data_IF_141219548358
#
_entry.id   IF_141219548358
#
_cell.length_a   1.000
_cell.length_b   1.000
_cell.length_c   1.000
_cell.angle_alpha   90.00
_cell.angle_beta   90.00
_cell.angle_gamma   90.00
#
_symmetry.space_group_name_H-M   'P 1'
#
loop_
_entity.id
_entity.type
_entity.pdbx_description
1 polymer ?
#
# COMPACT_ATOMS: atom_id res chain seq x y z
N UNK A 1 1.27 20.95 13.87
CA UNK A 1 2.23 20.56 13.44
C UNK A 1 2.44 20.41 11.87
N UNK A 2 2.92 21.08 11.33
CA UNK A 2 3.04 21.75 9.53
C UNK A 2 3.31 20.57 9.09
N UNK A 3 2.76 19.56 7.88
CA UNK A 3 2.99 18.23 7.32
C UNK A 3 4.37 18.51 6.22
N UNK A 4 5.12 19.69 5.94
CA UNK A 4 6.20 19.70 5.93
C UNK A 4 7.16 19.20 6.53
N UNK A 5 6.54 19.71 8.00
CA UNK A 5 8.13 19.07 9.05
C UNK A 5 7.69 17.59 9.71
N UNK A 6 6.47 16.88 8.89
CA UNK A 6 6.60 15.38 9.37
C UNK A 6 7.31 14.80 8.40
N UNK A 7 6.98 15.09 7.12
CA UNK A 7 8.19 14.18 5.91
C UNK A 7 9.72 14.67 6.07
N UNK A 8 10.15 15.99 7.01
CA UNK A 8 11.18 16.10 7.08
C UNK A 8 11.83 15.74 8.67
N UNK A 9 11.01 15.24 9.54
CA UNK A 9 11.73 15.17 10.97
C UNK A 9 11.31 13.23 10.72
N UNK A 10 10.60 13.12 9.41
CA UNK A 10 10.38 11.42 9.26
C UNK A 10 11.87 11.10 8.36
N UNK A 11 12.02 11.57 8.18
CA UNK A 11 13.54 11.26 6.82
C UNK A 11 14.73 11.06 7.88
N UNK A 12 14.76 12.07 8.86
CA UNK A 12 15.76 11.95 9.86
C UNK A 12 16.15 10.97 10.93
N UNK A 13 15.61 10.18 10.81
CA UNK A 13 15.06 8.82 11.71
C UNK A 13 16.09 7.92 11.56
N UNK A 14 15.72 7.30 10.15
CA UNK A 14 16.29 6.51 9.45
C UNK A 14 17.48 6.22 9.00
N UNK A 15 18.69 6.67 9.35
CA UNK A 15 19.47 6.87 9.03
C UNK A 15 20.53 5.56 9.62
N UNK A 16 20.20 4.46 9.83
CA UNK A 16 21.00 3.05 10.50
C UNK A 16 20.83 2.27 8.96
N UNK A 17 21.93 1.92 8.64
CA UNK A 17 22.70 1.11 7.71
C UNK A 17 21.60 0.41 7.06
N UNK A 18 21.31 0.58 5.57
CA UNK A 18 21.12 0.02 4.76
C UNK A 18 22.22 -0.07 4.22
N UNK A 19 22.46 -1.77 4.01
CA UNK A 19 23.58 -2.16 2.90
C UNK A 19 23.19 -1.40 1.62
N UNK A 20 23.56 -1.05 0.49
CA UNK A 20 23.96 -0.79 -0.81
C UNK A 20 23.05 -1.87 -1.09
N UNK A 21 21.67 -1.91 -1.84
CA UNK A 21 21.24 -2.94 -2.43
C UNK A 21 22.19 -2.04 -4.17
N UNK A 22 22.79 -2.82 -4.64
CA UNK A 22 23.36 -2.49 -6.35
C UNK A 22 22.13 -2.08 -6.80
N UNK A 23 21.60 -1.07 -7.39
CA UNK A 23 20.84 -0.45 -8.23
C UNK A 23 21.46 -0.92 -9.44
N UNK A 24 21.43 -1.83 -10.50
CA UNK A 24 21.50 -2.40 -11.53
C UNK A 24 20.89 -1.29 -11.93
N UNK A 25 22.02 -0.65 -12.51
CA UNK A 25 21.32 0.42 -14.08
C UNK A 25 19.90 0.15 -14.48
N UNK A 26 18.76 1.27 -13.75
CA UNK A 26 17.35 1.09 -15.40
C UNK A 26 17.85 2.44 -15.58
N UNK A 27 18.20 2.15 -16.72
CA UNK A 27 18.32 3.11 -17.89
C UNK A 27 17.07 3.90 -17.51
N UNK A 28 17.32 4.98 -17.34
CA UNK A 28 16.02 6.00 -17.22
C UNK A 28 15.76 6.32 -18.57
N UNK A 29 14.67 6.25 -18.98
CA UNK A 29 13.95 6.14 -20.22
C UNK A 29 14.69 8.24 -20.48
N UNK A 30 14.94 8.28 -21.48
CA UNK A 30 15.35 9.07 -22.15
C UNK A 30 14.08 10.11 -22.06
N UNK A 31 13.89 11.37 -21.29
CA UNK A 31 13.14 12.04 -21.35
C UNK A 31 13.07 13.09 -22.06
N UNK A 32 11.93 12.51 -23.09
CA UNK A 32 11.69 13.27 -24.44
C UNK A 32 10.64 14.13 -23.65
N UNK A 33 11.21 15.59 -23.20
CA UNK A 33 10.20 16.64 -22.55
C UNK A 33 9.21 17.40 -23.96
N UNK A 34 8.29 16.05 -23.94
CA UNK A 34 7.28 16.75 -25.02
C UNK A 34 6.35 16.92 -24.16
N UNK A 35 5.25 18.15 -23.95
CA UNK A 35 3.85 18.23 -23.80
C UNK A 35 3.08 17.35 -24.55
N UNK A 36 2.93 15.81 -24.24
CA UNK A 36 2.30 15.04 -25.52
C UNK A 36 0.51 15.35 -25.50
N UNK A 37 0.23 15.92 -24.14
CA UNK A 37 -1.09 16.26 -23.83
C UNK A 37 -1.95 14.83 -23.88
N UNK A 38 -0.97 13.48 -22.80
CA UNK A 38 -1.95 12.23 -23.47
C UNK A 38 -1.62 11.61 -22.43
N UNK A 39 -2.15 10.80 -21.94
CA UNK A 39 -1.93 9.72 -20.38
C UNK A 39 -0.99 8.56 -21.17
N UNK A 40 0.12 8.73 -20.19
CA UNK A 40 1.22 7.28 -20.67
C UNK A 40 1.26 6.59 -19.26
N UNK A 41 0.89 5.09 -20.02
CA UNK A 41 1.04 4.23 -18.90
C UNK A 41 2.30 3.56 -19.05
N UNK A 42 3.08 3.34 -17.62
CA UNK A 42 3.85 2.36 -17.16
C UNK A 42 3.99 1.54 -16.45
N UNK A 43 4.53 0.37 -16.34
CA UNK A 43 4.26 -0.44 -15.10
C UNK A 43 5.50 -1.33 -14.70
N UNK A 44 6.00 -1.49 -13.53
CA UNK A 44 7.23 -2.37 -13.02
C UNK A 44 6.35 -3.53 -11.56
N UNK A 45 6.88 -4.69 -12.10
CA UNK A 45 6.35 -6.09 -11.03
C UNK A 45 7.79 -5.47 -9.96
N UNK A 46 7.95 -5.39 -8.53
CA UNK A 46 8.50 -5.65 -7.63
C UNK A 46 8.07 -6.28 -6.49
N UNK A 47 8.86 -6.92 -5.25
CA UNK A 47 9.08 -7.53 -4.33
C UNK A 47 9.34 -6.52 -3.17
N UNK A 48 8.70 -6.57 -1.38
CA UNK A 48 9.00 -5.73 -1.02
C UNK A 48 9.13 -6.85 0.23
N UNK A 49 10.39 -7.25 0.72
CA UNK A 49 10.90 -7.53 2.23
C UNK A 49 10.59 -6.82 3.31
N UNK A 50 9.50 -7.86 4.10
CA UNK A 50 8.78 -6.89 5.27
C UNK A 50 10.28 -7.34 6.44
N UNK A 51 10.11 -6.58 7.94
CA UNK A 51 10.51 -5.94 8.41
C UNK A 51 10.43 -7.09 8.89
N UNK A 52 9.42 -7.77 9.41
CA UNK A 52 9.09 -8.85 10.14
C UNK A 52 8.10 -9.74 9.68
N UNK A 53 8.18 -11.27 10.19
CA UNK A 53 7.31 -12.22 9.16
C UNK A 53 5.69 -12.06 9.34
N UNK A 54 5.00 -11.64 8.40
CA UNK A 54 3.99 -11.80 8.50
C UNK A 54 3.28 -12.70 9.13
N UNK A 55 2.58 -12.85 9.87
CA UNK A 55 1.88 -14.30 10.83
C UNK A 55 0.70 -14.38 10.17
N UNK A 56 -0.29 -15.09 9.60
CA UNK A 56 -1.85 -14.91 9.44
C UNK A 56 -1.89 -16.23 9.93
N UNK A 57 -3.61 -16.42 10.33
CA UNK A 57 -4.13 -17.71 10.74
C UNK A 57 -4.10 -18.97 9.96
N UNK A 58 -3.87 -18.47 8.16
CA UNK A 58 -3.92 -20.03 7.45
C UNK A 58 -2.35 -19.00 6.35
N UNK A 59 -1.42 -18.17 6.24
CA UNK A 59 -0.53 -17.69 6.08
C UNK A 59 0.60 -17.05 6.42
N UNK A 60 2.05 -17.68 6.26
CA UNK A 60 3.19 -16.34 6.66
C UNK A 60 4.06 -15.85 5.47
N UNK A 61 4.60 -14.40 6.20
CA UNK A 61 5.28 -14.24 4.49
C UNK A 61 6.09 -13.43 4.77
N UNK A 62 7.51 -13.35 4.17
CA UNK A 62 8.58 -12.45 4.95
C UNK A 62 9.01 -11.49 3.57
N UNK A 63 7.95 -11.57 2.17
CA UNK A 63 8.17 -10.78 1.34
C UNK A 63 6.62 -10.33 0.61
N UNK A 64 6.33 -9.51 -0.09
CA UNK A 64 4.89 -9.38 -0.44
C UNK A 64 5.59 -8.70 -2.26
N UNK A 65 4.90 -9.30 -3.12
CA UNK A 65 5.23 -8.86 -4.84
C UNK A 65 4.18 -7.80 -4.53
N UNK A 66 4.80 -6.99 -5.22
CA UNK A 66 3.65 -5.62 -5.68
C UNK A 66 3.79 -5.34 -7.01
N UNK A 67 3.29 -4.40 -7.97
CA UNK A 67 3.56 -3.75 -8.88
C UNK A 67 2.86 -2.44 -9.09
N UNK A 68 4.03 -1.51 -9.08
CA UNK A 68 3.80 -0.23 -9.12
C UNK A 68 3.52 0.23 -10.76
N UNK A 69 2.83 1.25 -10.33
CA UNK A 69 2.02 2.13 -11.99
C UNK A 69 2.34 3.40 -12.06
N UNK A 70 2.47 3.37 -13.03
CA UNK A 70 3.08 5.43 -13.25
C UNK A 70 1.87 5.85 -14.35
N UNK A 71 1.53 7.14 -14.70
CA UNK A 71 0.46 7.39 -15.37
C UNK A 71 1.29 8.34 -15.35
N UNK A 72 1.69 9.01 -16.50
CA UNK A 72 2.76 10.51 -16.68
C UNK A 72 1.82 11.30 -17.53
N UNK A 73 1.37 12.41 -17.22
CA UNK A 73 1.03 13.67 -18.13
C UNK A 73 1.35 14.55 -17.97
N UNK A 74 2.31 15.45 -18.97
CA UNK A 74 2.23 17.15 -18.85
C UNK A 74 3.37 17.02 -18.04
N UNK A 75 4.46 15.94 -17.98
CA UNK A 75 5.65 15.92 -16.60
C UNK A 75 5.01 15.88 -15.41
N UNK A 76 3.95 15.06 -15.22
CA UNK A 76 3.31 15.04 -14.19
C UNK A 76 3.54 13.46 -13.80
N UNK A 77 3.79 12.55 -12.97
CA UNK A 77 3.40 11.80 -12.42
C UNK A 77 2.75 11.26 -11.78
N UNK A 78 1.09 10.78 -11.52
CA UNK A 78 1.22 9.55 -11.10
C UNK A 78 1.12 8.50 -10.24
N UNK A 79 1.43 7.82 -9.56
CA UNK A 79 1.89 6.66 -8.76
C UNK A 79 0.74 6.05 -7.98
N UNK A 80 0.47 4.30 -8.85
CA UNK A 80 -0.36 3.66 -7.99
C UNK A 80 0.65 2.39 -7.55
N UNK A 81 -0.35 1.20 -7.52
CA UNK A 81 0.42 0.29 -6.57
C UNK A 81 -0.90 -0.66 -6.93
N UNK A 82 -0.49 -2.32 -7.43
CA UNK A 82 -1.57 -3.28 -7.40
C UNK A 82 -0.93 -4.01 -6.03
N UNK A 83 -1.61 -4.55 -5.18
CA UNK A 83 -1.42 -5.35 -4.49
C UNK A 83 -2.44 -6.46 -4.31
N UNK A 84 -1.83 -7.89 -4.31
CA UNK A 84 -2.60 -8.68 -4.82
C UNK A 84 -2.41 -9.79 -3.29
N UNK A 85 -3.59 -9.59 -2.69
CA UNK A 85 -4.48 -10.75 -1.71
C UNK A 85 -4.21 -12.37 -2.03
N UNK A 86 -3.61 -13.30 -1.55
CA UNK A 86 -3.62 -14.59 -2.50
C UNK A 86 -5.37 -15.04 -2.56
N UNK A 87 -6.19 -14.55 -1.79
CA UNK A 87 -7.71 -15.07 -1.84
C UNK A 87 -8.61 -14.52 -3.23
N UNK A 88 -7.66 -13.41 -3.81
CA UNK A 88 -8.38 -12.74 -4.60
C UNK A 88 -7.92 -13.58 -6.11
N UNK A 89 -6.84 -14.23 -6.40
CA UNK A 89 -6.42 -15.04 -7.09
C UNK A 89 -5.89 -14.17 -8.52
N UNK A 90 -5.66 -13.26 -7.94
CA UNK A 90 -4.64 -12.38 -9.11
C UNK A 90 -3.09 -12.68 -8.09
N UNK A 91 -2.25 -12.21 -9.51
CA UNK A 91 -0.80 -12.47 -9.07
C UNK A 91 -0.05 -11.55 -10.05
N UNK A 92 1.04 -11.10 -9.94
CA UNK A 92 1.78 -10.34 -10.55
C UNK A 92 1.70 -10.58 -12.15
N UNK A 93 1.91 -11.58 -13.00
CA UNK A 93 1.30 -12.22 -14.07
C UNK A 93 0.10 -11.34 -14.83
N UNK A 94 -0.50 -11.64 -14.02
CA UNK A 94 -2.27 -11.73 -14.64
C UNK A 94 -1.88 -9.98 -14.85
N UNK A 95 -1.52 -9.41 -13.33
CA UNK A 95 -1.93 -7.68 -13.14
C UNK A 95 -1.11 -7.21 -14.35
N UNK A 96 0.03 -7.74 -14.98
CA UNK A 96 0.99 -7.06 -15.37
C UNK A 96 0.30 -7.27 -16.92
N UNK A 97 -0.13 -8.53 -17.53
CA UNK A 97 -1.08 -8.80 -18.32
C UNK A 97 -1.75 -8.01 -18.85
N UNK A 98 -2.95 -7.82 -17.51
CA UNK A 98 -3.96 -6.76 -17.90
C UNK A 98 -3.41 -5.56 -17.91
N UNK A 99 -2.38 -5.14 -17.34
CA UNK A 99 -2.00 -3.21 -17.68
C UNK A 99 -1.09 -3.20 -18.90
N UNK A 100 -0.80 -4.77 -19.60
CA UNK A 100 -0.05 -4.28 -20.81
C UNK A 100 -1.11 -4.28 -21.99
N UNK A 101 -2.19 -4.96 -21.76
CA UNK A 101 -3.55 -4.21 -22.87
C UNK A 101 -4.29 -3.18 -22.79
N UNK A 102 -3.89 -2.13 -21.54
CA UNK A 102 -4.39 -0.86 -21.64
C UNK A 102 -3.36 -0.25 -22.85
N UNK A 103 -4.40 0.72 -23.71
CA UNK A 103 -3.88 1.89 -24.56
C UNK A 103 -4.37 3.16 -23.52
N UNK A 104 -3.44 3.84 -22.68
CA UNK A 104 -3.81 5.21 -21.77
C UNK A 104 -4.14 6.45 -23.11
N UNK A 105 -3.07 6.29 -24.13
CA UNK A 105 -2.68 7.08 -24.91
C UNK A 105 -4.13 8.04 -25.42
N UNK A 106 -5.12 7.20 -25.63
CA UNK A 106 -6.55 7.46 -26.31
C UNK A 106 -7.09 8.68 -25.47
N UNK A 107 -6.64 9.16 -24.11
CA UNK A 107 -7.24 9.49 -23.54
C UNK A 107 -6.04 10.94 -23.53
N UNK A 108 -7.02 12.51 -23.69
CA UNK A 108 -6.03 13.66 -23.75
C UNK A 108 -6.31 14.46 -22.31
N UNK A 109 -7.83 13.80 -21.83
CA UNK A 109 -7.99 14.46 -19.93
C UNK A 109 -7.60 13.72 -19.58
N UNK A 110 -6.78 14.02 -17.92
CA UNK A 110 -6.77 12.91 -16.99
C UNK A 110 -7.64 12.79 -16.04
N UNK A 111 -8.94 13.79 -15.92
CA UNK A 111 -10.40 14.18 -15.39
C UNK A 111 -11.10 13.19 -15.79
N UNK A 112 -11.10 12.59 -16.71
CA UNK A 112 -12.40 11.48 -17.09
C UNK A 112 -12.10 10.20 -16.85
N UNK A 113 -11.76 10.43 -15.34
CA UNK A 113 -11.57 9.03 -14.60
C UNK A 113 -12.71 7.79 -14.80
N UNK A 114 -13.99 8.51 -14.98
CA UNK A 114 -14.82 7.56 -15.36
C UNK A 114 -15.03 6.96 -16.50
N UNK A 115 -14.53 7.39 -17.85
CA UNK A 115 -14.52 7.12 -19.00
C UNK A 115 -12.98 6.12 -18.72
N UNK A 116 -12.23 5.85 -18.23
CA UNK A 116 -10.98 5.43 -17.85
C UNK A 116 -11.66 3.89 -17.38
N UNK A 117 -12.18 4.56 -16.83
CA UNK A 117 -12.73 2.83 -15.42
C UNK A 117 -13.83 1.94 -16.80
N UNK A 118 -14.69 2.36 -17.63
CA UNK A 118 -15.30 2.56 -18.53
C UNK A 118 -14.45 2.05 -19.19
N UNK A 119 -13.36 1.60 -19.94
CA UNK A 119 -12.51 1.40 -20.82
C UNK A 119 -11.66 0.25 -20.13
N UNK A 120 -11.52 0.53 -19.03
CA UNK A 120 -10.87 -0.87 -18.36
C UNK A 120 -11.55 -2.21 -18.18
N UNK A 121 -13.23 -1.90 -17.69
CA UNK A 121 -14.12 -2.51 -17.90
C UNK A 121 -14.30 -3.33 -19.24
N UNK A 122 -14.34 -2.50 -20.20
CA UNK A 122 -14.74 -3.39 -21.42
C UNK A 122 -13.26 -3.85 -22.11
N UNK A 123 -12.04 -3.80 -21.63
CA UNK A 123 -10.72 -4.65 -21.50
C UNK A 123 -10.84 -5.92 -20.98
N UNK A 124 -11.10 -6.16 -19.33
CA UNK A 124 -11.92 -7.11 -19.54
C UNK A 124 -12.38 -7.06 -18.01
N UNK A 125 -13.46 -7.86 -17.43
CA UNK A 125 -14.64 -7.72 -16.51
C UNK A 125 -13.78 -8.03 -15.04
N UNK A 126 -13.14 -8.42 -14.61
CA UNK A 126 -11.76 -8.42 -13.54
C UNK A 126 -10.88 -7.71 -13.61
N UNK A 127 -9.81 -8.56 -12.70
CA UNK A 127 -8.37 -7.51 -13.14
C UNK A 127 -8.48 -6.56 -11.62
N UNK A 128 -9.35 -6.70 -10.50
CA UNK A 128 -9.40 -5.59 -9.57
C UNK A 128 -8.42 -4.85 -9.39
N UNK A 129 -6.75 -5.76 -8.95
CA UNK A 129 -5.60 -5.43 -8.68
C UNK A 129 -4.97 -4.36 -9.03
N UNK A 130 -5.41 -4.74 -10.77
CA UNK A 130 -4.32 -4.49 -11.72
C UNK A 130 -5.70 -2.78 -11.83
N UNK A 131 -6.66 -3.02 -12.06
CA UNK A 131 -7.58 -1.65 -12.04
C UNK A 131 -7.48 -0.39 -11.29
N UNK A 132 -7.51 -0.93 -9.59
CA UNK A 132 -7.07 -0.63 -8.59
C UNK A 132 -5.63 0.37 -8.47
N UNK A 133 -4.71 -0.35 -9.32
CA UNK A 133 -3.34 0.50 -9.16
C UNK A 133 -3.50 1.61 -10.34
N UNK A 134 -4.39 1.52 -11.21
CA UNK A 134 -4.45 2.45 -12.30
C UNK A 134 -5.16 3.82 -11.68
N UNK A 135 -6.75 3.59 -10.52
CA UNK A 135 -7.32 4.49 -10.35
C UNK A 135 -6.76 5.12 -9.04
N UNK A 136 -5.84 4.36 -8.65
CA UNK A 136 -4.66 5.01 -7.50
C UNK A 136 -4.03 6.03 -8.15
N UNK A 137 -3.18 5.87 -9.28
CA UNK A 137 -2.66 6.50 -10.16
C UNK A 137 -3.30 7.81 -10.16
N UNK A 138 -4.08 7.28 -10.89
CA UNK A 138 -5.17 9.09 -11.91
C UNK A 138 -5.16 9.87 -10.75
N UNK A 139 -5.87 9.33 -9.60
CA UNK A 139 -6.09 10.16 -8.45
C UNK A 139 -4.85 10.91 -7.92
N UNK A 140 -3.34 10.43 -7.42
CA UNK A 140 -2.44 11.04 -7.85
C UNK A 140 -1.80 11.87 -8.21
N UNK A 141 -2.18 11.71 -10.06
CA UNK A 141 -2.15 12.74 -10.85
C UNK A 141 -2.81 13.78 -10.69
N UNK A 142 -3.97 13.50 -10.69
CA UNK A 142 -4.97 14.95 -10.82
C UNK A 142 -4.91 15.57 -9.81
N UNK A 143 -4.82 14.84 -8.30
CA UNK A 143 -4.30 15.49 -7.03
C UNK A 143 -2.82 16.67 -7.31
N UNK A 144 -2.34 16.13 -7.96
CA UNK A 144 -1.05 16.83 -8.29
C UNK A 144 -1.35 18.07 -9.42
N UNK A 145 -1.86 17.73 -10.70
CA UNK A 145 -2.56 18.64 -11.32
C UNK A 145 -3.40 19.53 -10.55
N UNK A 146 -3.97 19.70 -9.76
CA UNK A 146 -4.50 20.96 -8.97
C UNK A 146 -4.34 21.35 -8.41
N UNK A 147 -2.99 21.11 -7.40
CA UNK A 147 -1.93 21.39 -7.08
C UNK A 147 -2.89 21.07 -5.01
N UNK A 148 -3.48 20.42 -4.89
CA UNK A 148 -4.63 20.16 -3.86
C UNK A 148 -4.51 18.39 -3.70
N UNK A 149 -4.30 18.05 -2.09
CA UNK A 149 -4.58 16.74 -1.68
C UNK A 149 -5.82 16.60 -1.99
N UNK A 150 -6.64 15.35 -1.88
CA UNK A 150 -7.97 14.70 -2.30
C UNK A 150 -8.95 14.85 -1.05
N UNK A 151 -8.36 14.69 -0.01
CA UNK A 151 -9.21 15.58 1.29
C UNK A 151 -9.63 16.80 1.39
N UNK A 152 -9.08 17.63 0.62
CA UNK A 152 -9.34 19.03 0.52
C UNK A 152 -10.07 19.16 -0.53
N UNK A 153 -9.83 18.43 -1.75
CA UNK A 153 -10.64 18.86 -3.03
C UNK A 153 -12.16 18.05 -2.00
N UNK A 154 -12.91 16.67 -1.53
CA UNK A 154 -13.88 16.43 -0.71
C UNK A 154 -14.26 17.27 0.22
N UNK A 155 -13.33 17.90 0.34
CA UNK A 155 -13.99 19.44 1.61
C UNK A 155 -14.43 18.30 2.87
N UNK A 156 -13.04 17.20 3.40
CA UNK A 156 -13.25 16.57 4.21
C UNK A 156 -12.08 17.51 5.52
N UNK A 157 -12.77 17.30 6.81
CA UNK A 157 -11.79 17.55 7.90
C UNK A 157 -10.78 16.58 8.18
N UNK A 158 -9.12 16.82 7.97
CA UNK A 158 -8.29 15.87 8.37
C UNK A 158 -8.27 15.72 10.12
N UNK A 159 -9.12 16.72 10.97
CA UNK A 159 -8.70 16.49 12.42
C UNK A 159 -10.06 15.40 12.97
N UNK A 160 -11.11 14.99 11.94
CA UNK A 160 -11.94 14.15 12.20
C UNK A 160 -11.80 12.51 11.92
N UNK A 161 -9.91 12.94 11.29
CA UNK A 161 -9.42 11.21 10.82
C UNK A 161 -9.30 10.69 11.75
N UNK A 162 -10.05 8.99 11.77
CA UNK A 162 -9.64 8.33 12.97
C UNK A 162 -7.91 8.07 13.25
N UNK A 163 -7.39 7.29 14.20
CA UNK A 163 -6.00 7.06 14.07
C UNK A 163 -5.86 6.06 13.63
N UNK A 164 -4.62 6.04 12.77
CA UNK A 164 -4.15 4.83 12.17
C UNK A 164 -3.95 3.86 13.36
N UNK A 165 -3.59 2.44 13.22
CA UNK A 165 -3.84 1.35 14.13
C UNK A 165 -1.90 0.80 13.06
N UNK A 166 -1.66 0.24 14.28
CA UNK A 166 -0.25 -0.34 14.21
C UNK A 166 -0.91 -2.13 13.85
N UNK A 167 -0.16 -2.77 13.11
CA UNK A 167 -0.52 -4.06 12.95
C UNK A 167 0.91 -4.65 13.58
N UNK A 168 0.53 -5.67 14.34
CA UNK A 168 1.28 -6.96 15.40
C UNK A 168 0.78 -8.37 14.60
N UNK A 169 1.46 -9.16 14.57
CA UNK A 169 1.12 -10.91 14.23
C UNK A 169 2.31 -11.49 15.60
N UNK A 170 1.39 -12.31 16.15
CA UNK A 170 2.10 -13.35 16.98
C UNK A 170 3.43 -13.85 16.41
N UNK A 171 4.57 -13.70 17.37
CA UNK A 171 5.82 -14.37 17.17
C UNK A 171 5.99 -14.89 18.76
N UNK A 172 6.67 -16.60 18.52
CA UNK A 172 6.88 -17.78 19.92
C UNK A 172 8.32 -17.05 20.28
N UNK A 173 9.53 -16.36 19.60
CA UNK A 173 10.36 -15.48 20.20
C UNK A 173 9.75 -14.55 20.81
N UNK A 174 9.92 -14.54 22.52
CA UNK A 174 9.66 -13.45 23.27
C UNK A 174 10.21 -11.98 23.19
N UNK A 175 11.68 -12.23 22.59
CA UNK A 175 12.72 -10.95 22.43
C UNK A 175 11.85 -10.15 21.12
N UNK A 176 11.53 -11.16 19.87
CA UNK A 176 11.18 -10.67 18.73
C UNK A 176 9.46 -9.89 18.97
N UNK A 177 9.12 -10.43 20.12
CA UNK A 177 7.44 -10.16 19.93
C UNK A 177 7.83 -8.76 20.78
N UNK A 178 9.05 -9.03 22.20
CA UNK A 178 8.72 -7.44 22.34
C UNK A 178 9.30 -6.24 21.44
N UNK A 179 9.73 -6.55 20.47
CA UNK A 179 10.75 -5.77 19.48
C UNK A 179 9.55 -5.11 18.44
N UNK A 180 8.22 -5.84 18.42
CA UNK A 180 7.09 -5.60 17.65
C UNK A 180 6.67 -4.68 18.22
N UNK A 181 6.42 -5.14 19.75
CA UNK A 181 5.51 -4.33 20.74
C UNK A 181 6.30 -2.80 20.97
N UNK A 182 7.39 -2.61 21.22
CA UNK A 182 7.97 -1.35 21.30
C UNK A 182 8.08 -0.76 19.78
N UNK A 183 7.97 -1.36 19.01
CA UNK A 183 7.85 -0.65 17.69
C UNK A 183 6.14 0.36 17.40
N UNK A 184 5.16 -0.10 18.44
CA UNK A 184 4.09 0.36 18.52
C UNK A 184 3.44 1.56 19.29
N UNK A 185 5.18 1.95 19.21
CA UNK A 185 4.88 3.36 20.62
C UNK A 185 4.82 4.06 19.64
N UNK A 186 4.00 5.18 19.92
CA UNK A 186 3.14 6.66 19.58
C UNK A 186 2.01 6.19 18.84
N UNK A 187 1.53 4.82 17.99
CA UNK A 187 0.30 4.25 17.95
C UNK A 187 -0.86 4.14 19.01
N UNK A 188 -2.07 5.41 19.16
CA UNK A 188 -3.19 4.95 19.20
C UNK A 188 -3.89 4.06 19.89
N UNK A 189 -3.88 2.74 18.87
CA UNK A 189 -4.33 1.23 18.57
C UNK A 189 -3.44 0.37 17.74
N UNK A 190 -3.42 -0.50 18.58
CA UNK A 190 -2.78 -1.78 17.98
C UNK A 190 -3.69 -2.86 17.51
N UNK A 191 -3.41 -3.00 16.01
CA UNK A 191 -4.34 -3.95 15.20
C UNK A 191 -3.28 -5.33 15.28
N UNK A 192 -4.34 -6.27 16.37
CA UNK A 192 -3.45 -7.85 16.54
C UNK A 192 -4.18 -8.89 15.49
N UNK A 193 -3.19 -9.64 15.33
CA UNK A 193 -3.56 -10.70 14.41
C UNK A 193 -3.98 -11.68 15.30
N UNK A 194 -5.19 -12.40 15.22
CA UNK A 194 -5.30 -13.43 15.66
C UNK A 194 -6.14 -14.69 14.65
N UNK A 195 -6.52 -15.86 15.65
CA UNK A 195 -7.02 -16.95 15.18
C UNK A 195 -5.76 -18.06 14.58
N UNK A 196 -4.27 -17.83 15.52
CA UNK A 196 -3.07 -18.74 14.82
C UNK A 196 -3.20 -19.87 16.37
N UNK A 197 -4.36 -19.73 17.12
CA UNK A 197 -4.37 -20.90 18.51
C UNK A 197 -3.24 -20.30 19.58
N UNK A 198 -2.79 -18.83 19.49
CA UNK A 198 -2.34 -18.34 20.35
C UNK A 198 -2.46 -16.76 20.75
N UNK A 199 -4.14 -16.99 20.98
CA UNK A 199 -4.51 -15.48 21.11
C UNK A 199 -4.77 -14.69 21.88
N UNK A 200 -4.78 -15.75 23.60
CA UNK A 200 -4.56 -15.25 24.58
C UNK A 200 -3.59 -14.78 24.63
N UNK A 201 -2.21 -15.99 24.84
CA UNK A 201 -0.71 -15.68 24.64
C UNK A 201 -0.33 -14.22 24.44
N UNK A 202 -1.02 -13.99 22.90
CA UNK A 202 -0.16 -13.06 22.52
C UNK A 202 -0.80 -11.29 23.15
N UNK A 203 -2.39 -11.30 23.30
CA UNK A 203 -3.20 -10.32 24.17
C UNK A 203 -2.65 -10.45 26.01
N UNK A 204 -2.41 -11.52 26.36
CA UNK A 204 -1.56 -11.17 27.50
C UNK A 204 -0.02 -10.43 27.69
N UNK A 205 0.68 -11.10 26.03
CA UNK A 205 2.25 -10.50 25.99
C UNK A 205 1.92 -8.85 25.76
N UNK A 206 1.16 -8.07 25.18
CA UNK A 206 0.77 -6.70 24.82
C UNK A 206 0.54 -6.25 26.01
N UNK A 207 -0.48 -6.92 26.96
CA UNK A 207 -0.86 -6.25 27.89
C UNK A 207 0.21 -5.95 29.02
N UNK A 208 1.38 -6.79 28.96
CA UNK A 208 2.27 -6.63 29.75
C UNK A 208 2.93 -5.12 29.51
N UNK A 209 3.04 -4.55 28.64
CA UNK A 209 3.71 -3.40 28.06
C UNK A 209 3.13 -2.98 27.33
N UNK A 210 1.62 -2.51 27.40
CA UNK A 210 0.96 -1.14 26.72
C UNK A 210 -0.38 -1.73 26.69
N UNK A 211 -0.96 -0.34 27.68
CA UNK A 211 -2.70 -0.42 27.34
C UNK A 211 -3.16 0.34 26.52
N UNK A 212 -2.42 0.62 25.35
CA UNK A 212 -3.13 0.78 24.38
C UNK A 212 -4.14 -0.25 23.98
N UNK A 213 -5.12 0.41 23.56
CA UNK A 213 -6.69 0.28 22.60
C UNK A 213 -6.04 -0.94 21.73
N UNK A 214 -6.66 -1.53 21.83
CA UNK A 214 -6.49 -3.25 21.02
C UNK A 214 -7.76 -3.09 19.73
N UNK A 215 -7.60 -3.83 18.55
CA UNK A 215 -8.48 -4.02 17.34
C UNK A 215 -8.17 -5.26 17.06
N UNK A 216 -8.83 -6.32 17.08
CA UNK A 216 -8.54 -7.72 17.06
C UNK A 216 -8.85 -7.83 15.46
N UNK A 217 -8.38 -9.17 14.61
CA UNK A 217 -8.20 -9.18 13.16
C UNK A 217 -8.07 -10.87 12.63
N UNK A 218 -8.65 -11.66 13.10
CA UNK A 218 -9.00 -13.21 13.14
C UNK A 218 -8.74 -14.04 11.94
N UNK A 219 -9.01 -12.92 10.50
CA UNK A 219 -8.74 -13.08 9.37
C UNK A 219 -9.69 -14.51 9.00
N UNK A 220 -10.80 -15.03 9.53
CA UNK A 220 -11.30 -16.00 9.37
C UNK A 220 -10.57 -17.32 10.25
N UNK A 221 -9.81 -16.81 10.69
CA UNK A 221 -8.96 -18.31 11.61
C UNK A 221 -10.02 -18.64 12.77
N UNK A 222 -11.18 -17.81 13.26
CA UNK A 222 -11.71 -18.46 14.28
C UNK A 222 -13.17 -19.20 13.31
N UNK A 223 -13.29 -20.40 13.65
CA UNK A 223 -14.19 -21.60 13.20
C UNK A 223 -15.44 -21.12 14.24
N UNK A 224 -15.53 -20.87 15.61
CA UNK A 224 -16.44 -21.35 16.53
C UNK A 224 -16.45 -20.01 17.25
N UNK A 225 -17.94 -19.15 16.98
CA UNK A 225 -17.80 -17.67 17.28
C UNK A 225 -17.94 -17.83 18.63
N UNK A 226 -18.66 -18.59 18.98
CA UNK A 226 -19.17 -18.67 20.88
C UNK A 226 -18.54 -19.54 21.97
N UNK A 227 -16.67 -19.18 21.50
CA UNK A 227 -15.53 -20.17 22.77
C UNK A 227 -14.96 -18.75 22.78
#
# INVERSE_FOLDING_TARGET
MDRRNFLKTGMLGALIAASPISLSAFDSPTRQSGKSGRLNLSFRPYELKLRHAFNLARNQRTTTPGVQVQIEYDGLIGYGEASMPPYLGENVASVCEFLGKLDLSQFADPFRIEDIHEYMDSVAPNDRAAKASVDIALHDLTGKIMGQPWYKIWGLNPEKTPNTSYTISYDSNSDEMRKKIEETAGFKVIKVKMGVGHDKETVESLRRFSDVPICVDANQGWTNKQK
#
